data_IF_245672224168
#
_entry.id   IF_245672224168
#
_cell.length_a   1.000
_cell.length_b   1.000
_cell.length_c   1.000
_cell.angle_alpha   90.00
_cell.angle_beta   90.00
_cell.angle_gamma   90.00
#
_symmetry.space_group_name_H-M   'P 1'
#
loop_
_entity.id
_entity.type
_entity.pdbx_description
1 polymer ?
#
# COMPACT_ATOMS: atom_id res chain seq x y z
N UNK A 1 -10.39 18.70 21.52
CA UNK A 1 -11.60 18.26 20.78
C UNK A 1 -10.97 16.77 20.04
N UNK A 2 -11.37 16.05 19.66
CA UNK A 2 -11.59 14.74 18.98
C UNK A 2 -11.87 14.93 17.75
N UNK A 3 -10.70 14.41 17.18
CA UNK A 3 -10.16 14.45 15.47
C UNK A 3 -11.13 12.79 14.83
N UNK A 4 -11.73 12.75 14.04
CA UNK A 4 -12.24 11.69 13.83
C UNK A 4 -12.18 11.81 12.00
N UNK A 5 -11.87 10.88 11.80
CA UNK A 5 -11.36 10.09 10.59
C UNK A 5 -12.36 9.05 9.81
N UNK A 6 -13.13 9.03 9.11
CA UNK A 6 -14.38 7.87 8.31
C UNK A 6 -13.60 7.06 7.75
N UNK A 7 -13.98 6.03 7.78
CA UNK A 7 -13.69 4.99 6.96
C UNK A 7 -14.85 4.32 6.07
N UNK A 8 -13.99 4.01 4.91
CA UNK A 8 -15.04 3.75 3.84
C UNK A 8 -14.96 2.17 3.59
N UNK A 9 -15.87 1.41 3.63
CA UNK A 9 -16.21 -0.23 3.78
C UNK A 9 -15.98 -0.14 1.81
N UNK A 10 -14.68 -0.81 1.66
CA UNK A 10 -14.25 -1.16 0.27
C UNK A 10 -15.04 -2.70 -0.05
N UNK A 11 -14.55 -3.15 -1.47
CA UNK A 11 -14.59 -4.49 -1.93
C UNK A 11 -13.20 -5.05 -1.53
N UNK A 12 -12.74 -6.31 -0.81
CA UNK A 12 -11.62 -7.27 -1.03
C UNK A 12 -11.18 -7.82 -2.00
N UNK A 13 -9.84 -7.48 -1.99
CA UNK A 13 -8.97 -7.77 -3.23
C UNK A 13 -9.35 -9.36 -3.52
N UNK A 14 -9.78 -9.71 -2.43
CA UNK A 14 -9.88 -11.48 -2.87
C UNK A 14 -11.43 -11.64 -3.60
N UNK A 15 -12.46 -10.74 -2.68
CA UNK A 15 -13.50 -11.37 -3.79
C UNK A 15 -13.16 -10.56 -4.88
N UNK A 16 -13.08 -9.41 -5.49
CA UNK A 16 -12.51 -8.80 -6.78
C UNK A 16 -11.98 -9.88 -7.63
N UNK A 17 -11.21 -10.64 -6.92
CA UNK A 17 -10.58 -11.70 -7.84
C UNK A 17 -11.39 -13.25 -7.61
N UNK A 18 -12.38 -13.14 -7.31
CA UNK A 18 -13.14 -14.32 -7.19
C UNK A 18 -14.49 -13.92 -8.37
N UNK A 19 -14.98 -11.95 -8.22
CA UNK A 19 -15.54 -12.59 -9.30
C UNK A 19 -15.09 -12.04 -10.67
N UNK A 20 -13.68 -12.06 -11.09
CA UNK A 20 -12.88 -12.62 -12.05
C UNK A 20 -12.56 -13.47 -12.66
N UNK A 21 -13.13 -14.41 -11.75
CA UNK A 21 -12.40 -16.21 -11.68
C UNK A 21 -10.62 -16.40 -11.72
N UNK A 22 -9.98 -14.99 -11.38
CA UNK A 22 -8.59 -15.23 -11.07
C UNK A 22 -7.78 -15.43 -9.97
N UNK A 23 -9.39 -15.91 -8.91
CA UNK A 23 -8.73 -16.26 -7.66
C UNK A 23 -8.12 -17.59 -7.33
N UNK A 24 -8.47 -18.72 -8.35
CA UNK A 24 -7.92 -20.24 -8.34
C UNK A 24 -6.45 -20.06 -8.69
N UNK A 25 -6.23 -19.33 -9.91
CA UNK A 25 -4.75 -19.03 -10.75
C UNK A 25 -4.06 -18.44 -9.69
N UNK A 26 -4.40 -17.04 -9.48
CA UNK A 26 -3.77 -16.57 -8.17
C UNK A 26 -3.05 -17.54 -7.09
N UNK A 27 -3.84 -18.39 -6.30
CA UNK A 27 -3.35 -19.39 -5.41
C UNK A 27 -2.42 -20.24 -6.09
N UNK A 28 -2.46 -20.87 -7.05
CA UNK A 28 -1.86 -22.10 -7.66
C UNK A 28 -0.28 -21.09 -7.68
N UNK A 29 -0.25 -19.66 -8.59
CA UNK A 29 1.29 -19.32 -8.47
C UNK A 29 1.45 -18.67 -7.44
N UNK A 30 0.80 -18.16 -6.10
CA UNK A 30 1.48 -17.43 -5.39
C UNK A 30 0.96 -18.11 -4.25
N UNK A 31 1.71 -18.71 -3.06
CA UNK A 31 1.51 -19.21 -1.61
C UNK A 31 1.64 -17.56 -0.68
N UNK A 32 0.07 -17.92 -0.11
CA UNK A 32 -0.19 -16.91 0.93
C UNK A 32 -0.14 -17.56 1.96
N UNK A 33 0.62 -16.39 3.15
CA UNK A 33 1.52 -17.13 4.47
C UNK A 33 1.02 -15.65 5.10
N UNK A 34 0.44 -15.77 6.40
CA UNK A 34 0.14 -14.44 6.93
C UNK A 34 1.77 -14.68 7.96
N UNK A 35 1.82 -15.45 7.96
CA UNK A 35 3.13 -15.62 8.90
C UNK A 35 4.80 -14.55 8.30
N UNK A 36 4.64 -14.19 6.90
CA UNK A 36 5.56 -13.47 6.94
C UNK A 36 5.02 -12.21 6.97
N UNK A 37 3.97 -11.53 7.29
CA UNK A 37 3.68 -10.24 7.56
C UNK A 37 4.26 -10.10 9.36
N UNK A 38 4.15 -10.92 10.04
CA UNK A 38 4.27 -10.94 11.48
C UNK A 38 5.39 -12.05 11.76
N UNK A 39 6.45 -12.14 11.23
CA UNK A 39 7.62 -13.08 11.36
C UNK A 39 8.27 -13.19 13.27
N UNK A 40 7.91 -12.23 14.03
CA UNK A 40 8.58 -12.45 15.20
C UNK A 40 6.96 -12.85 16.10
N UNK A 41 5.74 -13.05 15.72
CA UNK A 41 4.69 -13.33 16.39
C UNK A 41 4.31 -14.74 15.74
N UNK A 42 5.28 -14.99 14.63
CA UNK A 42 5.08 -16.69 14.16
C UNK A 42 6.39 -17.48 13.17
N UNK A 43 7.45 -17.66 14.28
CA UNK A 43 8.22 -17.98 13.83
C UNK A 43 8.76 -18.52 12.82
N UNK A 44 7.73 -19.80 12.20
CA UNK A 44 7.72 -21.40 12.07
C UNK A 44 7.60 -21.43 10.48
N UNK A 45 7.40 -20.25 10.08
CA UNK A 45 6.90 -20.84 8.33
C UNK A 45 7.49 -19.47 7.33
N UNK A 46 8.51 -19.96 6.47
CA UNK A 46 9.36 -19.53 5.68
C UNK A 46 8.54 -19.81 4.15
N UNK A 47 7.59 -19.19 4.20
CA UNK A 47 7.39 -19.21 2.44
C UNK A 47 7.40 -17.61 1.63
N UNK A 48 8.20 -17.94 0.87
CA UNK A 48 8.56 -16.41 0.13
C UNK A 48 7.30 -16.55 -1.37
N UNK A 49 6.62 -15.33 -0.89
CA UNK A 49 5.82 -15.49 -1.98
C UNK A 49 6.13 -13.76 -3.05
N UNK A 50 5.79 -13.87 -3.91
CA UNK A 50 6.68 -13.00 -5.23
C UNK A 50 5.24 -11.38 -4.93
N UNK A 51 4.67 -11.72 -4.68
CA UNK A 51 3.34 -9.90 -4.87
C UNK A 51 3.53 -9.60 -3.54
N UNK A 52 4.22 -8.34 -3.35
CA UNK A 52 4.45 -7.57 -2.37
C UNK A 52 3.21 -7.20 -1.27
N UNK A 53 1.90 -7.25 -1.76
CA UNK A 53 0.82 -6.92 -0.97
C UNK A 53 -0.29 -7.96 -0.78
N UNK A 54 0.25 -9.61 -0.62
CA UNK A 54 -0.63 -10.12 -0.47
C UNK A 54 -1.26 -10.22 0.73
N UNK A 55 -0.44 -9.87 1.63
CA UNK A 55 -0.65 -9.69 3.23
C UNK A 55 -2.06 -8.73 3.22
N UNK A 56 -2.49 -8.03 1.93
CA UNK A 56 -3.63 -6.90 1.88
C UNK A 56 -4.77 -7.36 1.70
N UNK A 57 -5.02 -8.79 1.03
CA UNK A 57 -6.42 -9.64 0.17
C UNK A 57 -7.26 -8.75 1.09
N UNK A 58 -7.22 -9.18 2.15
CA UNK A 58 -8.71 -8.93 3.06
C UNK A 58 -9.14 -7.82 3.86
N UNK A 59 -8.15 -6.79 3.18
CA UNK A 59 -8.43 -5.51 3.71
C UNK A 59 -9.50 -4.98 3.10
N UNK A 60 -10.41 -4.39 4.06
CA UNK A 60 -11.56 -3.75 3.47
C UNK A 60 -12.38 -2.36 4.10
N UNK A 61 -11.41 -1.94 5.21
CA UNK A 61 -11.80 -0.49 5.32
C UNK A 61 -10.77 0.62 4.56
N UNK A 62 -10.35 1.47 4.05
CA UNK A 62 -9.96 2.35 3.56
C UNK A 62 -9.81 3.80 4.24
N UNK A 63 -9.45 5.05 4.39
CA UNK A 63 -9.52 6.43 4.67
C UNK A 63 -8.79 7.51 3.84
N UNK A 64 -9.34 8.34 3.09
CA UNK A 64 -8.87 9.56 2.58
C UNK A 64 -7.72 10.12 2.91
N UNK A 65 -6.41 10.27 2.54
CA UNK A 65 -5.71 11.41 2.97
C UNK A 65 -5.16 12.68 1.90
N UNK A 66 -4.69 13.53 2.04
CA UNK A 66 -3.80 14.39 0.96
C UNK A 66 -2.83 14.64 1.23
N UNK A 67 -1.86 14.57 0.28
CA UNK A 67 -0.32 15.23 0.37
C UNK A 67 -0.28 16.13 -0.61
N UNK A 68 0.73 17.21 -0.12
CA UNK A 68 1.13 18.05 -0.84
C UNK A 68 0.47 19.37 -0.82
N UNK A 69 1.31 20.14 -1.71
CA UNK A 69 0.28 21.87 -1.82
C UNK A 69 0.10 22.22 -3.00
N UNK A 70 -0.63 22.41 -3.72
CA UNK A 70 -2.16 22.10 -3.53
C UNK A 70 -2.46 20.25 -3.21
N UNK A 71 -3.13 19.75 -2.46
CA UNK A 71 -3.32 18.31 -2.11
C UNK A 71 -3.73 17.74 -3.32
N UNK A 72 -3.09 16.45 -3.12
CA UNK A 72 -3.24 15.28 -4.49
C UNK A 72 -3.70 14.23 -3.28
N UNK A 73 -4.80 14.00 -3.04
CA UNK A 73 -5.82 12.67 -2.51
C UNK A 73 -5.24 11.31 -2.80
N UNK A 74 -5.45 10.29 -2.02
CA UNK A 74 -4.82 9.02 -1.72
C UNK A 74 -5.95 8.36 -1.01
N UNK A 75 -6.43 7.07 -1.30
CA UNK A 75 -7.08 6.40 -0.58
C UNK A 75 -5.89 5.08 0.21
N UNK A 76 -6.04 5.25 1.62
CA UNK A 76 -4.87 4.25 2.21
C UNK A 76 -5.70 3.54 3.31
N UNK A 77 -4.74 2.20 3.33
CA UNK A 77 -5.07 1.21 4.48
C UNK A 77 -4.56 1.87 5.57
N UNK A 78 -5.17 2.40 6.87
CA UNK A 78 -4.73 2.47 8.58
C UNK A 78 -4.24 1.27 9.11
N UNK A 79 -3.49 0.79 8.53
CA UNK A 79 -2.49 -0.27 8.86
C UNK A 79 -1.40 -0.53 10.26
N UNK A 80 -2.50 -0.95 11.66
CA UNK A 80 -1.84 -0.99 12.52
C UNK A 80 -0.59 -1.87 12.83
N UNK A 81 -0.63 -3.18 11.70
CA UNK A 81 0.56 -3.71 11.37
C UNK A 81 1.68 -3.28 10.99
N UNK A 82 1.64 -2.09 10.58
CA UNK A 82 3.23 -1.53 9.94
C UNK A 82 3.47 -0.19 10.19
N UNK A 83 4.37 0.50 9.69
CA UNK A 83 4.54 1.58 10.49
C UNK A 83 5.30 2.48 9.16
N UNK A 84 4.70 2.69 7.99
CA UNK A 84 5.43 3.54 7.44
C UNK A 84 4.42 3.63 6.05
N UNK A 85 3.80 4.80 6.02
CA UNK A 85 3.42 5.60 4.48
C UNK A 85 3.93 5.74 3.28
N UNK A 86 3.74 4.98 2.11
CA UNK A 86 4.19 5.11 0.76
C UNK A 86 2.55 5.36 0.03
N UNK A 87 2.71 6.20 -1.13
CA UNK A 87 2.07 6.40 -1.95
C UNK A 87 2.73 5.53 -3.65
N UNK A 88 1.65 5.72 -4.44
CA UNK A 88 2.09 5.13 -5.82
C UNK A 88 3.44 6.45 -6.49
N UNK A 89 3.87 6.23 -6.67
CA UNK A 89 5.22 7.69 -7.57
C UNK A 89 4.10 8.02 -9.38
N UNK A 90 4.36 9.25 -9.30
CA UNK A 90 4.16 9.63 -11.25
C UNK A 90 5.31 8.76 -12.06
N UNK A 91 6.39 8.38 -11.41
CA UNK A 91 7.15 7.69 -12.12
C UNK A 91 7.17 6.31 -11.81
N UNK A 92 6.27 5.77 -11.63
CA UNK A 92 5.58 4.31 -11.79
C UNK A 92 5.67 3.92 -12.99
N UNK A 93 6.96 3.00 -13.05
CA UNK A 93 6.22 1.91 -14.37
C UNK A 93 5.68 1.16 -14.81
N UNK A 94 5.18 0.35 -13.45
CA UNK A 94 3.89 -0.85 -13.52
C UNK A 94 2.78 -0.24 -14.13
N UNK A 95 2.00 -1.09 -15.18
CA UNK A 95 0.56 -1.08 -14.98
C UNK A 95 0.08 -1.28 -13.95
N UNK A 96 -0.01 -1.62 -12.77
CA UNK A 96 -0.76 -1.46 -11.74
C UNK A 96 -0.88 -0.21 -10.98
N UNK A 97 0.29 0.77 -11.16
CA UNK A 97 0.10 2.02 -11.08
C UNK A 97 -0.86 3.02 -11.67
N UNK A 98 -0.89 2.82 -13.00
CA UNK A 98 -2.09 3.61 -14.46
C UNK A 98 -3.62 3.33 -13.89
N UNK A 99 -3.67 2.58 -13.08
CA UNK A 99 -5.26 2.13 -12.21
C UNK A 99 -5.34 3.51 -10.91
N UNK A 100 -4.11 3.60 -10.21
CA UNK A 100 -4.66 4.38 -9.13
C UNK A 100 -3.61 5.55 -9.14
N UNK A 101 -4.70 6.48 -8.39
CA UNK A 101 -3.64 7.62 -7.98
C UNK A 101 -2.29 7.90 -7.63
N UNK A 102 -1.89 8.16 -8.11
CA UNK A 102 -0.18 8.27 -8.51
C UNK A 102 0.04 10.42 -7.48
N UNK A 103 1.43 9.85 -6.94
CA UNK A 103 1.87 11.22 -6.29
C UNK A 103 2.65 11.84 -7.53
N UNK A 104 2.47 13.28 -7.81
CA UNK A 104 3.27 14.02 -8.25
C UNK A 104 3.80 15.21 -7.53
N UNK A 105 5.75 14.96 -6.97
CA UNK A 105 6.15 16.02 -6.36
C UNK A 105 6.25 17.21 -7.45
N UNK A 106 6.11 17.24 -8.21
CA UNK A 106 6.39 18.49 -9.00
C UNK A 106 4.99 19.19 -8.96
N UNK A 107 3.87 19.06 -8.66
CA UNK A 107 2.84 19.54 -8.28
C UNK A 107 2.62 20.22 -7.11
N UNK A 108 3.43 19.92 -6.22
CA UNK A 108 3.72 20.23 -4.74
C UNK A 108 4.83 21.11 -4.27
N UNK A 109 4.17 22.48 -3.99
CA UNK A 109 5.41 23.67 -3.58
C UNK A 109 5.58 23.00 -2.05
N UNK A 110 5.26 22.45 -1.04
CA UNK A 110 5.87 22.10 -0.05
C UNK A 110 6.37 20.67 -0.34
N UNK A 111 6.80 20.17 -0.83
CA UNK A 111 7.68 19.06 -1.29
C UNK A 111 9.10 18.95 -1.57
N UNK A 112 9.46 17.80 -0.70
CA UNK A 112 11.41 18.08 -0.53
C UNK A 112 11.48 16.72 -0.42
N UNK A 113 12.26 16.36 -1.27
CA UNK A 113 12.80 15.50 -1.75
C UNK A 113 14.76 15.20 -0.47
N UNK A 114 14.79 13.73 -0.03
CA UNK A 114 15.20 13.35 1.08
C UNK A 114 16.53 12.85 0.19
N UNK A 115 16.72 12.53 -0.86
CA UNK A 115 17.45 11.73 -1.46
C UNK A 115 18.21 10.33 -1.07
N UNK A 116 16.68 9.93 -0.35
CA UNK A 116 16.75 8.52 0.50
C UNK A 116 16.15 7.94 -0.62
N UNK A 117 16.84 6.68 -1.30
CA UNK A 117 15.92 5.61 -1.33
C UNK A 117 15.21 4.48 -0.41
N UNK A 118 14.31 4.25 -0.56
CA UNK A 118 13.14 3.18 -0.20
C UNK A 118 13.36 1.83 -0.50
N UNK A 119 13.83 1.05 0.39
CA UNK A 119 13.13 -0.43 -0.35
C UNK A 119 12.21 -1.28 0.90
N UNK A 120 10.92 -1.26 0.47
CA UNK A 120 10.05 -1.98 1.95
C UNK A 120 9.70 -3.93 1.01
N UNK A 121 9.91 -4.52 2.07
CA UNK A 121 9.87 -5.93 1.49
C UNK A 121 8.94 -6.53 2.79
N UNK A 122 7.79 -6.31 2.43
CA UNK A 122 6.04 -7.14 2.88
C UNK A 122 6.09 -8.93 3.23
N UNK A 123 7.69 -9.54 3.63
CA UNK A 123 7.33 -10.22 3.33
C UNK A 123 6.94 -11.57 2.06
N UNK A 124 6.27 -10.72 1.35
CA UNK A 124 5.45 -11.45 0.06
C UNK A 124 5.81 -10.55 -1.53
N UNK A 125 7.28 -9.59 -1.03
CA UNK A 125 7.89 -9.33 -2.21
C UNK A 125 8.39 -8.02 -1.81
N UNK A 126 8.74 -7.73 -2.58
CA UNK A 126 9.90 -6.00 -2.70
C UNK A 126 8.90 -5.03 -3.43
N UNK A 127 9.08 -3.69 -2.85
CA UNK A 127 8.75 -2.42 -3.41
C UNK A 127 9.75 -1.37 -3.10
N UNK A 128 9.97 -0.99 -4.23
CA UNK A 128 11.26 0.03 -4.50
C UNK A 128 10.75 1.60 -4.53
N UNK A 129 11.51 2.79 -3.85
CA UNK A 129 10.94 3.62 -4.13
C UNK A 129 11.94 5.10 -3.61
N UNK A 130 11.06 6.33 -3.40
CA UNK A 130 12.43 7.19 -2.95
C UNK A 130 11.59 7.97 -1.82
N UNK A 131 12.29 8.57 -0.65
CA UNK A 131 11.97 9.31 0.77
C UNK A 131 11.23 10.47 0.36
N UNK A 132 10.60 11.16 0.16
CA UNK A 132 10.08 12.56 0.64
C UNK A 132 9.43 13.19 1.51
N UNK A 133 9.77 14.46 2.02
CA UNK A 133 8.79 14.81 3.15
C UNK A 133 7.75 15.90 2.40
N UNK A 134 6.85 15.83 2.82
CA UNK A 134 5.57 16.89 2.33
C UNK A 134 4.50 16.90 3.66
N UNK A 135 3.68 17.71 3.18
CA UNK A 135 2.69 17.87 4.12
C UNK A 135 1.52 17.20 4.03
N UNK A 136 1.02 16.22 5.01
CA UNK A 136 -0.27 14.88 4.83
C UNK A 136 -1.22 15.82 5.79
N UNK A 137 -1.95 15.80 5.10
CA UNK A 137 -3.57 15.96 5.86
C UNK A 137 -4.27 14.89 5.88
N UNK A 138 -4.51 14.12 7.23
CA UNK A 138 -5.48 13.25 7.87
C UNK A 138 -7.02 13.67 7.95
N UNK A 139 -8.04 13.72 7.65
CA UNK A 139 -9.43 14.39 7.78
C UNK A 139 -10.26 13.98 7.80
#
# INVERSE_FOLDING_TARGET
ACARLPLERGKKLRDVLREKDLLQQFFQHHHYDIGTKFPHALPNRTGAATEPLLNALDVEYFGTISIGTPPQDFSVVFDTGSSDLWVPSVSCPSLACQTHRVFDPSQSSTYKSTGLSLSIHYGTGEMEGTVGSDTVTVS
#
